data_IF_887309491164
#
_entry.id   IF_887309491164
#
_cell.length_a   1.000
_cell.length_b   1.000
_cell.length_c   1.000
_cell.angle_alpha   90.00
_cell.angle_beta   90.00
_cell.angle_gamma   90.00
#
_symmetry.space_group_name_H-M   'P 1'
#
loop_
_entity.id
_entity.type
_entity.pdbx_description
1 polymer ?
#
# COMPACT_ATOMS: atom_id res chain seq x y z
N UNK A 1 -27.96 -30.42 53.35
CA UNK A 1 -28.91 -29.56 51.72
C UNK A 1 -29.30 -27.99 52.35
N UNK A 2 -29.26 -27.44 51.38
CA UNK A 2 -28.99 -26.11 51.24
C UNK A 2 -29.57 -25.46 50.04
N UNK A 3 -30.90 -25.67 49.37
CA UNK A 3 -31.09 -25.14 47.79
C UNK A 3 -30.72 -23.47 48.27
N UNK A 4 -30.02 -23.36 46.77
CA UNK A 4 -29.40 -22.01 46.44
C UNK A 4 -30.83 -21.73 45.08
N UNK A 5 -31.76 -20.96 45.10
CA UNK A 5 -32.14 -20.63 43.89
C UNK A 5 -32.00 -19.23 44.33
N UNK A 6 -31.59 -18.44 42.92
CA UNK A 6 -31.33 -17.14 42.96
C UNK A 6 -31.66 -16.31 41.32
N UNK A 7 -33.14 -16.36 41.17
CA UNK A 7 -33.61 -15.62 39.56
C UNK A 7 -32.50 -14.52 39.22
N UNK A 8 -32.19 -15.11 37.95
CA UNK A 8 -32.08 -14.10 36.92
C UNK A 8 -32.82 -13.26 36.56
N UNK A 9 -32.69 -11.73 36.84
CA UNK A 9 -33.24 -10.66 36.87
C UNK A 9 -32.81 -9.95 35.69
N UNK A 10 -33.53 -9.45 34.56
CA UNK A 10 -33.26 -8.79 32.86
C UNK A 10 -33.12 -7.34 33.04
N UNK A 11 -31.80 -7.12 32.95
CA UNK A 11 -30.67 -5.95 32.37
C UNK A 11 -31.31 -5.05 30.79
N UNK A 12 -31.96 -4.72 30.91
CA UNK A 12 -32.22 -3.82 29.51
C UNK A 12 -30.77 -3.03 29.33
N UNK A 13 -30.32 -3.95 28.15
CA UNK A 13 -29.19 -2.51 27.78
C UNK A 13 -29.80 -1.70 26.38
N UNK A 14 -29.62 -0.59 26.76
CA UNK A 14 -30.20 0.28 26.17
C UNK A 14 -28.96 0.58 24.81
N UNK A 15 -29.41 0.51 23.77
CA UNK A 15 -28.23 0.87 22.46
C UNK A 15 -28.91 2.65 22.56
N UNK A 16 -27.34 2.85 22.49
CA UNK A 16 -27.35 4.85 21.67
C UNK A 16 -28.04 4.35 20.51
N UNK A 17 -28.03 5.72 19.77
CA UNK A 17 -28.80 5.75 18.39
C UNK A 17 -27.60 6.10 17.70
N UNK A 18 -27.37 5.55 16.64
CA UNK A 18 -26.25 5.09 15.71
C UNK A 18 -26.24 7.09 14.88
N UNK A 19 -25.11 7.35 15.35
CA UNK A 19 -24.57 8.50 14.14
C UNK A 19 -24.50 8.18 13.14
N UNK A 20 -25.47 8.49 12.26
CA UNK A 20 -25.68 8.79 10.70
C UNK A 20 -24.59 9.36 10.31
N UNK A 21 -23.00 8.74 10.13
CA UNK A 21 -21.86 9.83 9.52
C UNK A 21 -22.25 9.68 8.44
N UNK A 22 -22.69 10.17 7.18
CA UNK A 22 -22.93 10.57 5.89
C UNK A 22 -21.13 11.12 5.56
N UNK A 23 -20.62 9.95 5.36
CA UNK A 23 -18.69 10.06 4.84
C UNK A 23 -19.51 10.46 3.32
N UNK A 24 -19.77 11.59 3.04
CA UNK A 24 -19.41 11.74 1.02
C UNK A 24 -18.20 12.06 0.59
N UNK A 25 -17.62 10.68 0.59
CA UNK A 25 -16.58 10.93 -0.06
C UNK A 25 -16.42 11.34 -1.58
N UNK A 26 -16.19 12.86 -1.79
CA UNK A 26 -16.48 13.21 -2.79
C UNK A 26 -14.85 12.33 -3.41
N UNK A 27 -14.57 12.78 -4.82
CA UNK A 27 -14.09 12.12 -5.63
C UNK A 27 -12.82 13.20 -5.76
N UNK A 28 -12.35 13.90 -4.83
CA UNK A 28 -11.78 14.60 -4.52
C UNK A 28 -10.26 14.74 -4.58
N UNK A 29 -9.96 13.53 -3.65
CA UNK A 29 -8.29 13.16 -3.16
C UNK A 29 -7.63 12.63 -4.44
N UNK A 30 -8.29 12.25 -5.72
CA UNK A 30 -7.37 11.52 -6.44
C UNK A 30 -6.57 12.20 -7.47
N UNK A 31 -7.07 13.81 -7.54
CA UNK A 31 -6.95 14.16 -8.71
C UNK A 31 -5.37 15.29 -8.24
N UNK A 32 -5.10 15.30 -7.16
CA UNK A 32 -4.14 16.26 -6.77
C UNK A 32 -2.93 14.91 -6.60
N UNK A 33 -2.56 13.25 -6.83
CA UNK A 33 -2.01 12.59 -7.11
C UNK A 33 -1.14 12.54 -8.76
N UNK A 34 -1.66 13.64 -9.64
CA UNK A 34 -1.71 13.07 -10.84
C UNK A 34 -0.72 14.47 -11.76
N UNK A 35 -1.10 15.99 -11.13
CA UNK A 35 -0.49 17.10 -11.61
C UNK A 35 1.22 17.68 -11.32
N UNK A 36 1.86 16.79 -10.45
CA UNK A 36 3.29 16.90 -10.34
C UNK A 36 4.03 16.57 -11.44
N UNK A 37 4.14 16.28 -12.45
CA UNK A 37 4.98 15.63 -13.34
C UNK A 37 4.84 15.60 -14.93
N UNK A 38 4.73 17.07 -15.29
CA UNK A 38 5.35 17.02 -16.32
C UNK A 38 5.41 18.78 -16.95
N UNK A 39 7.36 19.14 -16.99
CA UNK A 39 7.66 20.53 -17.89
C UNK A 39 8.73 19.78 -17.35
N UNK A 40 9.69 20.11 -18.83
CA UNK A 40 11.41 20.18 -19.06
C UNK A 40 12.29 19.76 -18.90
N UNK A 41 12.21 18.35 -20.16
CA UNK A 41 13.62 18.29 -20.81
C UNK A 41 14.56 19.60 -20.88
N UNK A 42 15.98 19.48 -20.17
CA UNK A 42 17.10 20.06 -20.24
C UNK A 42 18.03 19.43 -20.89
N UNK A 43 18.13 18.42 -21.84
CA UNK A 43 19.58 17.60 -21.98
C UNK A 43 20.60 18.66 -21.84
N UNK A 44 21.51 18.76 -20.95
CA UNK A 44 23.02 19.58 -20.82
C UNK A 44 23.92 18.35 -20.58
N UNK A 45 24.26 18.31 -21.93
CA UNK A 45 25.64 17.00 -21.78
C UNK A 45 26.88 18.14 -21.37
N UNK A 46 26.80 17.73 -19.78
CA UNK A 46 28.12 18.06 -18.97
C UNK A 46 28.86 17.55 -18.73
N UNK A 47 29.86 17.45 -18.80
CA UNK A 47 31.14 16.18 -18.28
C UNK A 47 31.06 16.07 -17.10
N UNK A 48 31.13 14.38 -16.71
CA UNK A 48 31.45 14.44 -15.70
C UNK A 48 32.87 14.65 -14.64
N UNK A 49 32.54 16.41 -14.07
CA UNK A 49 32.99 16.28 -13.20
C UNK A 49 32.88 15.77 -12.18
N UNK A 50 33.67 14.38 -11.59
CA UNK A 50 33.89 14.24 -10.52
C UNK A 50 34.18 14.93 -9.31
N UNK A 51 33.03 15.95 -8.92
CA UNK A 51 33.89 16.32 -7.56
C UNK A 51 33.00 15.58 -6.84
N UNK A 52 34.75 15.25 -5.86
CA UNK A 52 34.16 14.75 -4.63
C UNK A 52 33.67 15.81 -3.78
N UNK A 53 32.65 15.07 -3.59
CA UNK A 53 31.30 15.64 -2.74
C UNK A 53 31.93 15.42 -1.28
N UNK A 54 31.70 16.12 -0.15
CA UNK A 54 32.30 15.77 1.19
C UNK A 54 30.84 14.71 1.55
N UNK A 55 31.86 13.44 2.02
CA UNK A 55 30.75 12.51 2.29
C UNK A 55 29.52 12.41 3.40
N UNK A 56 29.45 12.98 3.60
CA UNK A 56 28.49 14.05 4.44
C UNK A 56 27.57 14.35 3.65
N UNK A 57 27.59 14.73 2.62
CA UNK A 57 26.44 15.70 1.76
C UNK A 57 25.73 14.63 1.26
N UNK A 58 26.63 13.59 0.53
CA UNK A 58 26.50 12.74 -0.34
C UNK A 58 25.80 11.98 0.92
N UNK A 59 25.93 11.25 1.89
CA UNK A 59 24.66 10.77 2.63
C UNK A 59 23.63 11.37 3.40
N UNK A 60 23.75 12.99 3.43
CA UNK A 60 22.48 13.28 3.33
C UNK A 60 21.56 13.13 2.45
N UNK A 61 21.87 13.39 1.11
CA UNK A 61 20.72 13.17 0.21
C UNK A 61 20.77 11.79 -0.04
N UNK A 62 21.24 10.82 0.18
CA UNK A 62 21.07 9.46 0.21
C UNK A 62 19.96 8.89 1.41
N UNK A 63 19.91 9.81 2.43
CA UNK A 63 18.80 9.99 3.84
C UNK A 63 18.08 10.60 3.32
N UNK A 64 18.10 11.76 2.92
CA UNK A 64 16.52 12.38 2.17
C UNK A 64 15.84 11.13 1.22
N UNK A 65 16.55 10.58 0.41
CA UNK A 65 16.07 9.73 -0.76
C UNK A 65 15.23 8.40 -0.11
N UNK A 66 15.67 8.24 1.20
CA UNK A 66 15.39 7.34 1.70
C UNK A 66 14.07 7.58 2.65
N UNK A 67 13.62 8.65 3.10
CA UNK A 67 12.99 8.90 4.00
C UNK A 67 11.74 9.44 2.99
N UNK A 68 12.21 10.08 1.71
CA UNK A 68 11.02 10.47 0.77
C UNK A 68 10.47 9.06 -0.09
N UNK A 69 11.41 8.21 -0.03
CA UNK A 69 10.65 6.54 -0.70
C UNK A 69 10.13 6.01 0.41
N UNK A 70 10.28 6.04 1.58
CA UNK A 70 9.39 5.33 2.96
C UNK A 70 7.99 6.26 2.98
N UNK A 71 8.01 7.57 3.01
CA UNK A 71 7.04 8.08 2.78
C UNK A 71 5.99 8.00 1.98
N UNK A 72 6.48 7.51 0.72
CA UNK A 72 6.15 7.32 -0.53
C UNK A 72 5.05 5.65 -0.33
N UNK A 73 6.03 4.64 0.34
CA UNK A 73 5.24 3.55 0.49
C UNK A 73 4.15 3.49 1.35
N UNK A 74 4.45 4.40 2.62
CA UNK A 74 3.69 4.86 3.82
C UNK A 74 2.09 4.38 2.87
N UNK A 75 2.32 6.10 2.12
CA UNK A 75 0.86 6.17 1.24
C UNK A 75 0.53 5.10 0.82
N UNK A 76 1.06 4.64 -0.18
CA UNK A 76 0.44 3.63 -0.52
C UNK A 76 -0.31 2.41 -0.03
N UNK A 77 0.48 2.02 1.31
CA UNK A 77 -0.12 1.09 1.91
C UNK A 77 -1.29 1.09 3.22
N UNK A 78 -1.63 2.66 3.10
CA UNK A 78 -2.53 3.11 3.85
C UNK A 78 -3.95 3.34 2.35
N UNK A 79 -3.83 3.24 1.54
CA UNK A 79 -4.61 3.70 0.27
C UNK A 79 -5.07 1.79 0.25
N UNK A 80 -4.11 1.28 0.01
CA UNK A 80 -4.22 -0.64 0.08
C UNK A 80 -5.67 -1.01 1.47
N UNK A 81 -5.36 -0.66 2.60
CA UNK A 81 -5.85 -1.21 3.83
C UNK A 81 -7.26 -0.46 3.77
N UNK A 82 -7.30 0.71 2.80
CA UNK A 82 -9.04 1.13 2.94
C UNK A 82 -9.43 0.45 1.74
N UNK A 83 -8.62 0.64 0.54
CA UNK A 83 -9.21 -0.21 -0.50
C UNK A 83 -9.83 -1.49 -0.24
N UNK A 84 -8.86 -2.48 0.67
CA UNK A 84 -9.08 -4.12 1.01
C UNK A 84 -10.74 -3.77 1.85
N UNK A 85 -10.77 -3.25 2.79
CA UNK A 85 -11.88 -2.87 3.68
C UNK A 85 -13.10 -2.63 2.42
N UNK A 86 -13.11 -1.54 1.56
CA UNK A 86 -13.91 -1.02 0.48
C UNK A 86 -14.35 -2.50 -0.14
N UNK A 87 -13.13 -3.79 -0.91
CA UNK A 87 -13.87 -4.55 -1.21
C UNK A 87 -14.61 -5.45 -0.58
N UNK A 88 -14.10 -5.84 0.36
CA UNK A 88 -15.01 -6.93 1.47
C UNK A 88 -16.54 -5.92 1.61
N UNK A 89 -16.70 -4.79 2.11
CA UNK A 89 -17.84 -4.47 1.81
C UNK A 89 -18.86 -4.38 0.95
N UNK A 90 -18.28 -4.06 -0.71
CA UNK A 90 -18.96 -4.19 -2.06
C UNK A 90 -19.48 -5.75 -2.16
N UNK A 91 -18.38 -6.66 -2.12
CA UNK A 91 -18.74 -8.09 -2.52
C UNK A 91 -19.72 -8.65 -1.51
N UNK A 92 -19.93 -8.63 0.15
CA UNK A 92 -20.82 -8.51 0.90
C UNK A 92 -22.34 -8.48 0.56
N UNK A 93 -22.16 -6.54 -0.20
CA UNK A 93 -23.00 -6.22 -0.49
C UNK A 93 -23.66 -7.32 -1.75
N UNK A 94 -23.18 -7.04 -2.84
CA UNK A 94 -23.39 -8.07 -4.03
C UNK A 94 -23.79 -9.58 -3.80
N UNK A 95 -23.59 -10.21 -3.38
CA UNK A 95 -23.83 -11.53 -2.25
C UNK A 95 -25.35 -11.15 -1.99
N UNK A 96 -25.05 -10.56 -0.89
CA UNK A 96 -26.60 -10.99 -0.25
C UNK A 96 -27.70 -10.25 -1.14
N UNK A 97 -27.15 -9.32 -2.35
CA UNK A 97 -28.03 -8.91 -3.03
C UNK A 97 -28.87 -10.05 -4.33
N UNK A 98 -28.12 -10.88 -4.55
CA UNK A 98 -27.76 -11.81 -5.27
C UNK A 98 -28.80 -12.92 -4.70
N UNK A 99 -28.61 -13.38 -3.54
CA UNK A 99 -28.79 -14.35 -2.94
C UNK A 99 -30.27 -14.42 -2.83
N UNK A 100 -31.23 -12.53 -2.32
CA UNK A 100 -32.33 -12.72 -2.28
C UNK A 100 -33.04 -13.07 -4.05
N UNK A 101 -32.03 -13.05 -4.71
CA UNK A 101 -33.13 -13.36 -6.07
C UNK A 101 -31.82 -13.90 -7.12
N UNK A 102 -31.72 -15.23 -6.97
CA UNK A 102 -30.41 -15.86 -8.14
C UNK A 102 -31.42 -15.55 -9.58
N UNK A 103 -30.41 -15.48 -10.33
CA UNK A 103 -31.08 -15.43 -12.21
C UNK A 103 -29.83 -15.95 -12.37
N UNK A 104 -29.84 -17.36 -13.50
CA UNK A 104 -28.41 -17.55 -14.50
C UNK A 104 -27.86 -16.40 -15.24
N UNK A 105 -28.27 -15.12 -15.26
CA UNK A 105 -27.81 -14.24 -16.31
C UNK A 105 -26.54 -13.91 -15.35
N UNK A 106 -26.31 -14.00 -13.51
CA UNK A 106 -25.75 -13.31 -12.91
C UNK A 106 -24.29 -14.06 -13.14
N UNK A 107 -24.03 -15.23 -13.92
CA UNK A 107 -22.98 -16.37 -13.74
C UNK A 107 -21.90 -15.72 -14.86
N UNK A 108 -21.99 -15.22 -16.18
CA UNK A 108 -20.77 -14.44 -16.20
C UNK A 108 -19.89 -13.41 -15.19
N UNK A 109 -20.95 -12.44 -15.33
CA UNK A 109 -20.17 -11.62 -14.40
C UNK A 109 -19.56 -12.05 -13.06
N UNK A 110 -20.21 -13.34 -12.39
CA UNK A 110 -19.46 -13.48 -11.39
C UNK A 110 -18.81 -14.36 -11.78
N UNK A 111 -18.25 -15.06 -12.69
CA UNK A 111 -17.31 -15.68 -13.04
C UNK A 111 -15.95 -14.97 -13.36
N UNK A 112 -16.48 -13.28 -14.29
CA UNK A 112 -15.46 -12.28 -14.49
C UNK A 112 -15.14 -11.95 -13.46
N UNK A 113 -15.85 -11.52 -12.32
CA UNK A 113 -15.10 -10.99 -11.24
C UNK A 113 -14.61 -11.79 -10.11
N UNK A 114 -14.85 -13.09 -10.30
CA UNK A 114 -13.98 -14.62 -9.50
C UNK A 114 -12.30 -14.57 -10.45
N UNK A 115 -11.89 -14.46 -11.75
CA UNK A 115 -11.07 -13.99 -11.96
C UNK A 115 -10.39 -12.79 -12.08
N UNK A 116 -10.98 -12.16 -11.91
CA UNK A 116 -9.97 -10.74 -11.75
C UNK A 116 -9.38 -10.81 -10.13
N UNK A 117 -10.60 -11.21 -9.17
CA UNK A 117 -10.22 -11.49 -7.99
C UNK A 117 -9.03 -12.42 -7.54
N UNK A 118 -8.78 -13.65 -8.15
CA UNK A 118 -8.03 -14.36 -7.86
C UNK A 118 -6.55 -13.60 -8.50
N UNK A 119 -6.47 -12.76 -9.76
CA UNK A 119 -5.83 -12.20 -10.42
C UNK A 119 -4.65 -11.47 -9.23
N UNK A 120 -6.01 -10.38 -8.98
CA UNK A 120 -5.74 -9.42 -7.81
C UNK A 120 -5.27 -9.93 -6.40
N UNK A 121 -5.49 -11.54 -6.45
CA UNK A 121 -5.24 -11.77 -4.75
C UNK A 121 -3.73 -12.52 -5.25
N UNK A 122 -3.30 -13.00 -6.41
CA UNK A 122 -1.71 -13.45 -6.90
C UNK A 122 -1.02 -12.03 -6.52
N UNK A 123 -1.43 -10.72 -7.08
CA UNK A 123 -0.15 -9.74 -6.75
C UNK A 123 -0.45 -9.16 -5.70
N UNK A 124 -1.47 -9.44 -4.86
CA UNK A 124 -1.72 -8.70 -3.42
C UNK A 124 -0.35 -10.06 -2.75
N UNK A 125 -0.41 -11.18 -2.67
CA UNK A 125 0.91 -12.21 -2.38
C UNK A 125 1.87 -11.47 -2.56
N UNK A 126 2.34 -11.33 -4.50
CA UNK A 126 3.83 -11.01 -5.05
C UNK A 126 4.06 -9.63 -4.10
N UNK A 127 3.02 -8.61 -3.84
CA UNK A 127 3.73 -7.34 -2.87
C UNK A 127 3.91 -7.63 -1.38
N UNK A 128 3.06 -8.43 -0.47
CA UNK A 128 3.40 -8.99 0.13
C UNK A 128 5.17 -9.23 0.54
N UNK A 129 5.18 -10.59 -0.24
CA UNK A 129 5.74 -11.07 0.17
C UNK A 129 7.66 -10.31 -0.40
N UNK A 130 7.31 -9.23 -1.00
CA UNK A 130 8.37 -8.45 -1.64
C UNK A 130 8.46 -7.54 -0.60
N UNK A 131 7.87 -6.82 -0.56
CA UNK A 131 7.67 -5.62 0.70
C UNK A 131 8.55 -6.49 2.09
N UNK A 132 8.54 -7.90 2.37
CA UNK A 132 9.18 -8.30 3.74
C UNK A 132 10.57 -8.89 3.25
N UNK A 133 10.98 -9.10 1.80
CA UNK A 133 11.92 -9.09 1.71
C UNK A 133 12.93 -7.84 1.07
N UNK A 134 12.33 -6.29 1.26
CA UNK A 134 12.90 -5.38 1.15
C UNK A 134 13.21 -4.47 2.80
N UNK A 135 11.95 -5.01 3.53
CA UNK A 135 12.25 -4.76 5.07
C UNK A 135 13.45 -5.50 5.43
N UNK A 136 13.57 -6.72 5.45
CA UNK A 136 14.95 -7.56 5.47
C UNK A 136 16.24 -6.60 5.43
N UNK A 137 16.40 -6.63 3.96
CA UNK A 137 17.15 -6.27 3.10
C UNK A 137 17.60 -4.35 3.79
N UNK A 138 16.76 -3.66 4.24
CA UNK A 138 16.83 -2.71 4.80
C UNK A 138 17.09 -2.30 6.26
N UNK A 139 16.64 -3.48 6.73
CA UNK A 139 17.46 -4.08 8.27
C UNK A 139 18.31 -4.54 7.93
N UNK A 140 18.77 -5.39 7.23
CA UNK A 140 20.65 -5.66 7.38
C UNK A 140 21.43 -4.76 6.93
N UNK A 141 20.94 -3.49 5.83
CA UNK A 141 21.70 -2.34 6.04
C UNK A 141 22.41 -1.43 7.09
N UNK A 142 20.76 -1.30 7.57
CA UNK A 142 20.85 -0.19 8.97
C UNK A 142 21.61 -0.98 9.53
N UNK A 143 21.57 -2.27 10.33
CA UNK A 143 22.43 -2.83 11.23
C UNK A 143 24.20 -2.92 10.74
N UNK A 144 24.17 -2.66 9.16
CA UNK A 144 25.39 -2.78 8.81
C UNK A 144 26.19 -1.55 9.36
N UNK A 145 25.10 -0.58 8.94
CA UNK A 145 25.91 0.89 9.33
C UNK A 145 25.95 1.50 10.35
N UNK A 146 24.77 1.07 11.46
CA UNK A 146 25.15 0.97 12.51
C UNK A 146 26.79 0.68 13.36
N UNK A 147 27.11 -0.95 12.82
CA UNK A 147 27.88 -1.53 13.05
C UNK A 147 29.58 -0.13 12.55
N UNK A 148 29.31 -0.30 11.48
CA UNK A 148 30.76 1.00 10.94
C UNK A 148 30.63 2.02 11.64
N UNK A 149 29.43 2.88 12.15
CA UNK A 149 29.56 3.73 12.72
C UNK A 149 30.02 3.63 14.61
N UNK A 150 30.24 2.47 14.88
CA UNK A 150 30.35 1.75 16.29
C UNK A 150 31.99 1.47 16.27
N UNK A 151 32.29 0.44 15.53
CA UNK A 151 33.44 0.30 15.41
C UNK A 151 34.89 1.00 15.01
N UNK A 152 34.91 2.22 14.06
CA UNK A 152 35.35 3.02 13.56
C UNK A 152 35.75 4.60 14.75
N UNK A 153 36.49 4.39 15.19
CA UNK A 153 37.20 5.76 15.77
C UNK A 153 37.39 7.25 14.61
N UNK A 154 38.12 6.90 13.99
CA UNK A 154 38.82 7.71 12.76
C UNK A 154 37.02 7.56 11.68
N UNK A 155 37.47 8.34 11.81
CA UNK A 155 35.99 9.23 10.49
C UNK A 155 36.68 10.13 9.35
N UNK A 156 37.75 10.22 9.30
CA UNK A 156 38.26 11.61 8.56
C UNK A 156 38.66 10.93 6.94
N UNK A 157 39.15 12.00 6.05
CA UNK A 157 39.09 10.87 4.75
C UNK A 157 39.98 9.98 4.61
N UNK A 158 39.34 9.18 3.12
CA UNK A 158 40.11 8.08 3.28
C UNK A 158 40.60 6.95 4.22
N UNK A 159 39.77 7.27 5.14
CA UNK A 159 39.45 5.93 6.26
C UNK A 159 38.83 4.55 5.84
N UNK A 160 38.99 3.18 6.34
CA UNK A 160 38.22 2.55 6.30
C UNK A 160 36.51 3.04 6.37
N UNK A 161 36.71 3.54 7.35
CA UNK A 161 35.13 4.15 7.85
C UNK A 161 34.51 4.91 6.58
N UNK A 162 35.22 6.03 5.94
CA UNK A 162 34.60 6.78 5.09
C UNK A 162 34.12 5.60 3.81
N UNK A 163 35.09 4.58 3.51
CA UNK A 163 35.09 3.40 2.52
C UNK A 163 33.60 2.57 2.63
N UNK A 164 33.90 2.00 3.75
CA UNK A 164 32.50 1.33 4.17
C UNK A 164 31.31 1.94 3.86
N UNK A 165 31.09 3.08 4.57
CA UNK A 165 29.79 3.98 4.58
C UNK A 165 29.55 4.16 2.48
N UNK A 166 30.81 4.82 2.03
CA UNK A 166 30.09 4.56 0.41
C UNK A 166 29.77 3.18 0.26
N UNK A 167 30.34 2.18 0.75
CA UNK A 167 29.92 0.52 0.21
C UNK A 167 28.23 0.95 0.88
N UNK A 168 27.59 1.34 1.90
CA UNK A 168 26.81 1.50 2.42
C UNK A 168 25.46 2.04 1.34
N UNK A 169 26.18 3.28 1.19
CA UNK A 169 25.62 4.34 0.47
C UNK A 169 25.30 3.64 -1.01
N UNK A 170 26.17 2.62 -1.71
CA UNK A 170 26.08 2.31 -2.99
C UNK A 170 24.77 0.88 -2.91
N UNK A 171 25.17 0.37 -1.66
CA UNK A 171 24.16 -0.94 -1.10
C UNK A 171 22.53 -0.62 -0.77
N UNK A 172 22.70 0.82 -0.47
CA UNK A 172 21.11 1.62 -0.20
C UNK A 172 20.73 1.88 -1.29
N UNK A 173 21.42 2.11 -1.96
CA UNK A 173 20.66 2.63 -3.77
C UNK A 173 20.29 1.50 -4.56
N UNK A 174 21.13 0.27 -4.31
CA UNK A 174 21.09 -0.67 -5.30
C UNK A 174 20.08 -1.78 -4.97
N UNK A 175 20.68 -2.04 -3.82
CA UNK A 175 19.39 -3.27 -3.21
C UNK A 175 18.32 -2.83 -2.61
N UNK A 176 18.28 -1.75 -2.28
CA UNK A 176 16.65 -1.27 -1.73
C UNK A 176 15.87 -0.29 -2.28
N UNK A 177 16.68 0.92 -2.73
CA UNK A 177 15.81 2.35 -3.60
C UNK A 177 15.63 1.60 -4.69
N UNK A 178 16.42 1.10 -5.81
CA UNK A 178 16.32 0.68 -7.00
C UNK A 178 14.77 -0.19 -6.87
N UNK A 179 14.72 -0.89 -6.08
CA UNK A 179 13.71 -2.16 -5.94
C UNK A 179 12.72 -1.88 -5.64
N UNK A 180 12.28 -0.40 -4.72
CA UNK A 180 11.47 0.07 -4.53
C UNK A 180 10.58 0.48 -5.56
N UNK A 181 11.75 1.53 -6.39
CA UNK A 181 11.24 2.83 -7.65
C UNK A 181 10.81 1.31 -8.83
N UNK A 182 11.55 0.09 -8.72
CA UNK A 182 11.78 -0.42 -10.30
C UNK A 182 9.90 -1.74 -10.14
N UNK A 183 10.05 -2.10 -8.64
CA UNK A 183 9.20 -3.06 -8.59
C UNK A 183 8.15 -3.02 -7.79
N UNK A 184 8.50 -2.40 -6.16
CA UNK A 184 7.21 -2.36 -5.37
C UNK A 184 6.01 -1.11 -6.07
N UNK A 185 6.66 0.25 -6.40
CA UNK A 185 5.59 0.75 -7.12
C UNK A 185 4.90 0.99 -7.83
N UNK A 186 5.43 0.46 -8.97
CA UNK A 186 4.73 0.17 -10.26
C UNK A 186 4.47 -1.51 -9.82
N UNK A 187 4.62 -2.10 -8.97
CA UNK A 187 3.51 -3.15 -8.40
C UNK A 187 2.31 -2.52 -7.92
N UNK A 188 2.12 -1.48 -6.92
CA UNK A 188 1.54 -0.97 -6.46
C UNK A 188 0.43 -0.14 -7.19
N UNK A 189 0.42 0.48 -8.32
CA UNK A 189 0.37 0.90 -9.43
C UNK A 189 -0.51 0.15 -10.12
N UNK A 190 -0.15 -0.93 -10.63
CA UNK A 190 -0.72 -2.21 -11.08
C UNK A 190 -1.86 -2.75 -10.56
N UNK A 191 -1.54 -3.21 -9.36
CA UNK A 191 -2.84 -3.73 -8.18
C UNK A 191 -3.94 -2.87 -7.74
N UNK A 192 -3.28 -1.04 -7.85
CA UNK A 192 -4.28 -0.42 -7.97
C UNK A 192 -5.18 0.12 -9.11
N UNK A 193 -4.93 0.03 -10.17
CA UNK A 193 -5.87 -0.06 -11.63
C UNK A 193 -6.66 -1.21 -11.47
N UNK A 194 -6.33 -2.29 -11.23
CA UNK A 194 -6.83 -3.54 -11.05
C UNK A 194 -7.89 -3.40 -9.74
N UNK A 195 -7.87 -2.85 -9.20
CA UNK A 195 -8.54 -2.93 -7.98
C UNK A 195 -9.93 -2.06 -8.15
N UNK A 196 -9.58 -1.11 -8.69
CA UNK A 196 -10.26 0.06 -9.27
C UNK A 196 -11.47 -0.72 -10.45
N UNK A 197 -10.69 -0.92 -11.10
CA UNK A 197 -11.61 -2.11 -11.98
C UNK A 197 -12.50 -2.86 -11.66
N UNK A 198 -12.26 -3.48 -10.94
CA UNK A 198 -13.21 -4.67 -9.92
C UNK A 198 -14.04 -4.19 -8.92
N UNK A 199 -13.68 -3.06 -8.70
CA UNK A 199 -14.66 -1.84 -7.86
C UNK A 199 -15.70 -1.75 -8.76
N UNK A 200 -15.51 -0.72 -10.45
CA UNK A 200 -16.42 -0.53 -11.03
C UNK A 200 -17.08 -1.77 -11.94
N UNK A 201 -16.72 -3.32 -11.75
CA UNK A 201 -17.58 -4.68 -12.47
C UNK A 201 -19.04 -4.28 -10.84
N UNK A 202 -17.77 -4.39 -9.48
CA UNK A 202 -19.18 -5.14 -8.80
C UNK A 202 -20.38 -4.05 -8.66
N UNK A 203 -20.10 -2.56 -8.53
CA UNK A 203 -21.00 -1.74 -8.58
C UNK A 203 -21.71 -1.70 -9.86
N UNK A 204 -21.67 -1.99 -10.95
CA UNK A 204 -22.20 -2.13 -12.29
C UNK A 204 -23.53 -3.00 -11.74
N UNK A 205 -23.09 -4.39 -11.29
CA UNK A 205 -23.47 -5.42 -11.06
C UNK A 205 -24.37 -5.25 -9.88
N UNK A 206 -24.17 -5.00 -8.37
CA UNK A 206 -24.67 -4.43 -7.64
C UNK A 206 -26.16 -3.31 -7.81
N UNK A 207 -25.96 -2.55 -9.36
CA UNK A 207 -26.64 -1.69 -9.51
C UNK A 207 -27.72 -2.28 -10.20
N UNK A 208 -27.25 -3.33 -11.16
CA UNK A 208 -28.13 -4.17 -12.04
C UNK A 208 -29.00 -4.64 -10.73
N UNK A 209 -28.21 -5.62 -9.99
CA UNK A 209 -29.26 -6.43 -8.80
C UNK A 209 -30.38 -5.45 -8.02
N UNK A 210 -29.73 -4.21 -7.61
CA UNK A 210 -30.59 -3.40 -6.98
C UNK A 210 -32.10 -3.14 -8.25
N UNK A 211 -31.61 -2.88 -9.45
CA UNK A 211 -32.93 -2.25 -10.44
C UNK A 211 -33.67 -3.24 -10.33
N UNK A 212 -33.16 -5.02 -10.38
CA UNK A 212 -34.24 -5.67 -10.84
C UNK A 212 -35.25 -6.15 -9.28
N UNK A 213 -34.83 -5.83 -8.21
CA UNK A 213 -35.25 -6.13 -7.33
C UNK A 213 -36.54 -4.68 -7.03
N UNK A 214 -36.48 -3.71 -8.08
CA UNK A 214 -37.46 -2.58 -7.45
C UNK A 214 -38.76 -3.17 -8.86
N UNK A 215 -38.45 -3.94 -9.67
CA UNK A 215 -39.24 -3.97 -10.61
C UNK A 215 -39.96 -5.32 -10.69
N UNK A 216 -40.13 -6.16 -9.67
CA UNK A 216 -41.38 -7.05 -9.52
C UNK A 216 -41.60 -6.61 -7.84
#
# INVERSE_FOLDING_TARGET
MVFLTTVFSRGQYRVPPAAVLKIRMSAVIIFYLFSALFSASAVSAGAAVSQAGEIKDDYAQVEMKRQKLEKQRIQYEVVLRALTARRISLNRELYRCISQKWDPSWEAELEEAKKIRETLETERLRLADLRVTLDKVRMELEISRIETERFHKDKGPASDYEKEIRNYMDDIMSRYFDRLEKELFPGYKKYLSGIEKYFLLLKRTLAVCVKHRQTD
#
